data_IF_805258968056
#
_entry.id   IF_805258968056
#
_cell.length_a   1.000
_cell.length_b   1.000
_cell.length_c   1.000
_cell.angle_alpha   90.00
_cell.angle_beta   90.00
_cell.angle_gamma   90.00
#
_symmetry.space_group_name_H-M   'P 1'
#
loop_
_entity.id
_entity.type
_entity.pdbx_description
1 polymer ?
#
# COMPACT_ATOMS: atom_id res chain seq x y z
N UNK A 1 15.04 -9.72 -13.24
CA UNK A 1 15.22 -8.13 -13.14
C UNK A 1 14.51 -6.99 -14.53
N UNK A 2 14.65 -7.47 -15.38
CA UNK A 2 14.32 -6.87 -17.12
C UNK A 2 12.67 -6.45 -15.99
N UNK A 3 11.83 -7.82 -16.01
CA UNK A 3 10.05 -7.65 -15.57
C UNK A 3 10.56 -6.82 -14.04
N UNK A 4 11.78 -6.63 -12.94
CA UNK A 4 11.18 -5.26 -11.93
C UNK A 4 11.42 -4.23 -12.62
N UNK A 5 12.12 -3.93 -13.15
CA UNK A 5 12.02 -2.47 -14.03
C UNK A 5 10.95 -1.65 -14.57
N UNK A 6 10.64 -2.81 -15.29
CA UNK A 6 9.92 -2.63 -16.15
C UNK A 6 8.16 -2.82 -15.25
N UNK A 7 8.07 -3.68 -14.32
CA UNK A 7 7.12 -3.13 -13.00
C UNK A 7 6.75 -2.30 -12.68
N UNK A 8 8.07 -1.29 -12.09
CA UNK A 8 8.57 -0.03 -11.51
C UNK A 8 7.87 1.11 -12.43
N UNK A 9 8.53 1.21 -13.76
CA UNK A 9 8.08 2.03 -14.28
C UNK A 9 6.30 2.27 -14.88
N UNK A 10 5.74 1.02 -15.21
CA UNK A 10 4.51 0.49 -15.11
C UNK A 10 3.79 1.37 -13.73
N UNK A 11 4.25 0.91 -12.66
CA UNK A 11 3.53 1.15 -11.13
C UNK A 11 3.45 2.87 -11.18
N UNK A 12 4.97 3.71 -11.78
CA UNK A 12 4.80 4.91 -11.57
C UNK A 12 4.32 5.04 -12.75
N UNK A 13 3.96 4.78 -13.57
CA UNK A 13 2.96 5.62 -15.10
C UNK A 13 1.83 5.29 -14.47
N UNK A 14 1.39 4.53 -13.78
CA UNK A 14 -0.30 4.36 -13.59
C UNK A 14 -0.30 5.22 -12.17
N UNK A 15 0.41 5.36 -11.43
CA UNK A 15 -0.07 5.88 -10.09
C UNK A 15 0.34 7.82 -10.66
N UNK A 16 1.17 7.85 -11.49
CA UNK A 16 0.93 9.24 -12.00
C UNK A 16 -0.32 9.29 -12.56
N UNK A 17 -1.08 8.98 -13.10
CA UNK A 17 -2.17 8.75 -14.33
C UNK A 17 -3.62 9.07 -12.70
N UNK A 18 -2.97 8.11 -11.91
CA UNK A 18 -4.28 8.02 -10.64
C UNK A 18 -4.34 9.27 -9.91
N UNK A 19 -3.37 9.63 -9.39
CA UNK A 19 -3.18 10.85 -8.42
C UNK A 19 -3.15 12.31 -9.25
N UNK A 20 -2.28 12.19 -10.16
CA UNK A 20 -1.74 13.36 -10.77
C UNK A 20 -2.17 13.87 -11.79
N UNK A 21 -2.62 13.49 -12.54
CA UNK A 21 -3.25 13.57 -13.93
C UNK A 21 -4.70 13.27 -14.07
N UNK A 22 -5.04 12.42 -13.45
CA UNK A 22 -6.62 11.95 -13.00
C UNK A 22 -7.46 12.46 -13.99
N UNK A 23 -7.52 12.30 -15.11
CA UNK A 23 -8.44 11.80 -16.56
C UNK A 23 -9.87 12.13 -16.23
N UNK A 24 -10.31 11.11 -15.40
CA UNK A 24 -11.50 11.35 -15.32
C UNK A 24 -11.35 10.65 -13.65
N UNK A 25 -12.09 10.54 -12.44
CA UNK A 25 -12.41 10.02 -11.43
C UNK A 25 -11.51 8.90 -10.58
N UNK A 26 -10.94 9.57 -9.42
CA UNK A 26 -9.50 8.48 -8.86
C UNK A 26 -9.89 7.25 -8.73
N UNK A 27 -11.42 7.36 -8.15
CA UNK A 27 -12.27 5.76 -7.86
C UNK A 27 -12.70 5.02 -9.08
N UNK A 28 -12.30 5.45 -10.33
CA UNK A 28 -12.77 4.55 -11.40
C UNK A 28 -10.82 4.38 -12.17
N UNK A 29 -9.88 5.13 -12.40
CA UNK A 29 -8.45 5.16 -12.72
C UNK A 29 -7.76 4.38 -11.32
N UNK A 30 -7.95 4.61 -10.35
CA UNK A 30 -6.74 3.96 -9.56
C UNK A 30 -7.11 2.44 -9.47
N UNK A 31 -8.50 1.48 -8.69
CA UNK A 31 -8.69 0.59 -9.07
C UNK A 31 -8.02 -0.40 -10.52
N UNK A 32 -8.65 0.41 -11.30
CA UNK A 32 -8.39 -0.24 -12.73
C UNK A 32 -6.40 0.08 -12.89
N UNK A 33 -5.93 1.05 -12.38
CA UNK A 33 -4.68 0.52 -12.53
C UNK A 33 -3.65 -0.05 -11.46
N UNK A 34 -4.20 -1.01 -10.13
CA UNK A 34 -3.99 -2.02 -9.22
C UNK A 34 -4.48 -2.91 -10.18
N UNK A 35 -5.43 -3.33 -10.69
CA UNK A 35 -5.82 -4.64 -11.51
C UNK A 35 -4.99 -4.94 -12.63
N UNK A 36 -4.64 -3.75 -13.30
CA UNK A 36 -3.29 -4.13 -13.90
C UNK A 36 -2.43 -4.41 -13.61
N UNK A 37 -1.90 -4.03 -12.49
CA UNK A 37 -0.70 -4.30 -11.89
C UNK A 37 -0.60 -5.42 -11.48
N UNK A 38 -1.59 -5.86 -10.54
CA UNK A 38 -2.12 -7.10 -10.60
C UNK A 38 -1.74 -8.44 -11.62
N UNK A 39 -2.65 -7.63 -12.21
CA UNK A 39 -2.18 -8.92 -13.88
C UNK A 39 -0.29 -9.30 -14.14
N UNK A 40 0.20 -7.94 -13.93
CA UNK A 40 1.24 -8.18 -14.28
C UNK A 40 2.31 -8.77 -13.63
N UNK A 41 1.53 -8.60 -12.07
CA UNK A 41 2.36 -8.96 -10.77
C UNK A 41 2.27 -10.59 -10.97
N UNK A 42 1.12 -11.47 -11.00
CA UNK A 42 0.61 -12.81 -11.84
C UNK A 42 1.27 -13.41 -12.69
N UNK A 43 1.56 -12.25 -13.90
CA UNK A 43 2.20 -13.23 -15.16
C UNK A 43 4.20 -13.01 -14.81
N UNK A 44 4.58 -11.90 -14.27
CA UNK A 44 5.96 -12.10 -13.89
C UNK A 44 6.65 -12.28 -12.51
N UNK A 45 5.69 -13.05 -12.09
CA UNK A 45 6.23 -14.08 -10.56
C UNK A 45 5.56 -15.30 -10.40
N UNK A 46 6.61 -16.20 -10.69
CA UNK A 46 6.97 -17.45 -10.46
C UNK A 46 6.63 -18.47 -9.18
N UNK A 47 7.24 -17.61 -8.34
CA UNK A 47 5.83 -17.77 -6.87
C UNK A 47 4.53 -18.14 -6.50
N UNK A 48 4.62 -19.63 -5.87
CA UNK A 48 3.02 -20.14 -5.78
C UNK A 48 1.95 -19.25 -5.07
N UNK A 49 1.60 -18.53 -5.66
CA UNK A 49 0.50 -17.67 -4.77
C UNK A 49 -0.07 -18.26 -3.25
N UNK A 50 -0.62 -19.73 -3.83
CA UNK A 50 -1.28 -20.47 -2.22
C UNK A 50 0.07 -21.43 -1.81
N UNK A 51 0.95 -20.81 -0.95
CA UNK A 51 1.65 -21.74 -0.15
C UNK A 51 0.64 -21.80 1.03
N UNK A 52 0.53 -22.68 1.33
CA UNK A 52 -0.16 -23.62 2.63
C UNK A 52 0.21 -22.72 4.04
N UNK A 53 0.63 -21.35 3.78
CA UNK A 53 0.71 -20.61 5.28
C UNK A 53 -0.74 -20.48 6.17
N UNK A 54 -0.54 -21.07 7.34
CA UNK A 54 -1.48 -21.39 8.28
C UNK A 54 -1.07 -20.04 8.98
N UNK A 55 -0.31 -19.31 9.07
CA UNK A 55 0.27 -18.26 9.89
C UNK A 55 0.22 -17.15 9.98
N UNK A 56 0.03 -16.14 10.76
CA UNK A 56 -0.42 -14.93 10.67
C UNK A 56 -1.44 -14.03 10.67
N UNK A 57 -2.46 -14.93 10.52
CA UNK A 57 -3.99 -14.80 10.94
C UNK A 57 -4.67 -13.98 12.11
N UNK A 58 -3.80 -14.20 13.28
CA UNK A 58 -4.12 -13.26 14.21
C UNK A 58 -3.03 -11.90 14.55
N UNK A 59 -1.81 -12.20 14.10
CA UNK A 59 -0.86 -10.80 13.99
C UNK A 59 -1.17 -10.05 13.28
N UNK A 60 -1.67 -10.06 11.75
CA UNK A 60 -1.99 -9.51 10.70
C UNK A 60 -3.66 -8.42 11.13
N UNK A 61 -4.48 -8.70 11.88
CA UNK A 61 -5.33 -7.40 12.26
C UNK A 61 -4.65 -6.58 13.74
N UNK A 62 -4.23 -7.34 14.29
CA UNK A 62 -3.47 -6.72 15.48
C UNK A 62 -2.14 -5.26 14.77
N UNK A 63 -1.35 -6.07 14.13
CA UNK A 63 -0.34 -5.29 12.91
C UNK A 63 -1.44 -4.31 12.39
N UNK A 64 -2.55 -4.26 11.64
CA UNK A 64 -3.20 -3.70 11.30
C UNK A 64 -3.65 -2.04 12.18
N UNK A 65 -3.97 -2.73 13.55
CA UNK A 65 -4.51 -1.28 14.72
C UNK A 65 -3.27 -0.93 15.12
N UNK A 66 -2.15 -1.78 14.49
CA UNK A 66 -1.14 -1.05 15.31
C UNK A 66 -0.62 0.14 14.80
N UNK A 67 -0.40 -0.36 13.23
CA UNK A 67 -0.10 0.73 12.02
C UNK A 67 -0.66 1.87 12.26
N UNK A 68 -2.36 1.81 12.41
CA UNK A 68 -3.32 2.79 12.72
C UNK A 68 -2.66 3.50 13.71
N UNK A 69 -2.92 2.95 15.16
CA UNK A 69 -2.51 3.72 16.34
C UNK A 69 -1.28 4.69 16.22
N UNK A 70 -0.40 4.07 15.42
CA UNK A 70 1.29 5.05 15.38
C UNK A 70 0.58 6.26 14.14
N UNK A 71 -0.30 6.39 13.38
CA UNK A 71 -0.59 7.42 12.09
C UNK A 71 -1.46 8.23 12.99
N UNK A 72 -2.55 7.84 13.98
CA UNK A 72 -3.11 8.38 14.80
C UNK A 72 -2.12 9.85 15.88
N UNK A 73 -0.99 8.50 16.57
CA UNK A 73 -0.25 9.59 17.33
C UNK A 73 0.68 10.57 15.86
N UNK A 74 1.15 10.12 15.55
CA UNK A 74 1.82 10.97 14.03
C UNK A 74 0.75 11.99 14.06
N UNK A 75 -1.08 12.22 13.94
CA UNK A 75 -1.48 13.29 13.93
C UNK A 75 -1.40 14.17 14.83
N UNK A 76 -1.63 13.68 16.47
CA UNK A 76 -1.11 14.52 17.32
C UNK A 76 0.33 15.41 17.13
N UNK A 77 1.38 14.55 17.02
CA UNK A 77 2.23 15.00 17.01
C UNK A 77 2.21 16.58 15.93
N UNK A 78 1.88 16.27 14.84
CA UNK A 78 1.67 17.34 13.95
C UNK A 78 1.04 18.75 14.54
N UNK A 79 0.10 18.38 15.27
CA UNK A 79 -0.99 19.21 15.79
C UNK A 79 0.25 20.07 17.22
N UNK A 80 0.74 19.22 17.76
CA UNK A 80 1.64 19.77 19.18
C UNK A 80 2.48 20.37 18.65
N UNK A 81 3.17 20.06 17.13
CA UNK A 81 4.33 21.07 16.69
C UNK A 81 3.91 21.94 16.02
N UNK A 82 2.61 22.15 15.34
CA UNK A 82 2.38 23.02 14.52
C UNK A 82 2.83 22.64 12.77
N UNK A 83 3.27 21.93 12.71
CA UNK A 83 4.16 21.47 11.27
C UNK A 83 2.80 22.28 10.31
N UNK A 84 2.70 22.44 9.36
CA UNK A 84 1.96 22.51 8.45
C UNK A 84 1.47 21.83 7.54
N UNK A 85 1.03 20.34 8.16
CA UNK A 85 0.94 19.58 7.03
C UNK A 85 -0.66 19.04 7.25
N UNK A 86 -1.69 19.49 7.95
CA UNK A 86 -2.68 19.47 8.24
C UNK A 86 -3.86 19.42 6.99
N UNK A 87 -3.47 20.51 5.99
CA UNK A 87 -4.14 21.43 5.01
C UNK A 87 -4.06 20.05 4.22
N UNK A 88 -2.65 19.58 3.94
CA UNK A 88 -2.08 18.43 2.86
C UNK A 88 -2.95 17.10 3.67
N UNK A 89 -3.11 17.08 5.01
CA UNK A 89 -3.68 15.95 5.58
C UNK A 89 -5.20 15.52 4.99
N UNK A 90 -6.06 16.65 4.99
CA UNK A 90 -7.80 16.69 4.33
C UNK A 90 -7.78 16.92 2.93
N UNK A 91 -6.59 17.49 2.39
CA UNK A 91 -6.59 17.23 0.73
C UNK A 91 -6.32 15.74 0.67
N UNK A 92 -5.88 15.02 1.13
CA UNK A 92 -5.72 13.76 1.02
C UNK A 92 -6.67 12.72 1.70
N UNK A 93 -7.54 12.79 2.75
CA UNK A 93 -8.88 12.59 2.85
C UNK A 93 -9.66 12.94 1.94
N UNK A 94 -9.91 13.99 1.45
CA UNK A 94 -11.03 14.30 0.21
C UNK A 94 -10.78 13.34 -0.87
N UNK A 95 -9.49 13.15 -1.34
CA UNK A 95 -9.59 11.90 -2.43
C UNK A 95 -9.70 10.67 -2.54
N UNK A 96 -9.03 10.16 -1.24
CA UNK A 96 -9.01 8.75 -0.68
C UNK A 96 -9.99 8.42 0.46
N UNK A 97 -11.08 8.94 0.71
CA UNK A 97 -11.91 8.19 1.38
C UNK A 97 -12.98 7.75 1.12
N UNK A 98 -13.37 6.65 0.85
CA UNK A 98 -14.50 6.16 0.18
C UNK A 98 -16.22 7.15 0.68
N UNK A 99 -16.62 7.45 -0.34
CA UNK A 99 -17.78 8.05 -0.41
C UNK A 99 -18.78 7.68 -0.93
N UNK A 100 -19.30 6.88 -1.76
CA UNK A 100 -19.78 5.85 -2.50
C UNK A 100 -20.17 4.33 -2.14
N UNK A 101 -21.05 3.58 -2.19
CA UNK A 101 -20.70 2.35 -1.99
C UNK A 101 -20.12 1.73 -2.39
N UNK A 102 -19.94 2.00 -3.86
CA UNK A 102 -18.54 1.14 -4.75
C UNK A 102 -17.54 1.34 -4.56
N UNK A 103 -17.35 2.74 -3.56
CA UNK A 103 -15.46 2.78 -3.59
C UNK A 103 -15.27 1.71 -2.04
N UNK A 104 -16.18 1.27 -1.68
CA UNK A 104 -15.99 0.49 -0.27
C UNK A 104 -15.35 -1.00 -1.61
N UNK A 105 -16.47 -1.21 -2.25
CA UNK A 105 -15.68 -2.34 -2.98
C UNK A 105 -14.70 -2.20 -3.57
N UNK A 106 -14.31 -1.32 -4.47
CA UNK A 106 -12.91 -1.12 -4.86
C UNK A 106 -12.04 -0.82 -3.98
N UNK A 107 -12.01 -0.13 -3.03
CA UNK A 107 -11.11 -0.11 -1.74
C UNK A 107 -10.91 -1.63 -1.42
N UNK A 108 -11.78 -2.11 -0.50
CA UNK A 108 -11.43 -3.76 0.17
C UNK A 108 -11.26 -4.79 -1.00
N UNK A 109 -11.74 -4.87 -2.03
CA UNK A 109 -11.96 -5.70 -3.12
C UNK A 109 -10.64 -5.95 -4.05
N UNK A 110 -10.07 -4.88 -4.42
CA UNK A 110 -9.39 -4.27 -5.80
C UNK A 110 -7.98 -3.80 -5.57
N UNK A 111 -7.98 -2.44 -4.67
CA UNK A 111 -7.18 -1.41 -4.53
C UNK A 111 -5.96 -1.96 -3.49
N UNK A 112 -6.99 -2.32 -2.27
CA UNK A 112 -5.59 -2.73 -1.35
C UNK A 112 -5.06 -4.40 -2.04
N UNK A 113 -5.86 -5.29 -1.93
CA UNK A 113 -5.68 -6.50 -2.99
C UNK A 113 -4.55 -6.34 -3.69
N UNK A 114 -4.68 -5.22 -4.50
CA UNK A 114 -4.00 -5.09 -5.93
C UNK A 114 -2.58 -4.29 -5.54
N UNK A 115 -2.51 -3.41 -4.78
CA UNK A 115 -1.21 -2.98 -4.04
C UNK A 115 -0.64 -3.98 -3.62
N UNK A 116 -1.04 -5.18 -2.32
CA UNK A 116 -0.36 -6.25 -2.18
C UNK A 116 0.28 -7.37 -2.79
N UNK A 117 -0.33 -7.07 -3.99
CA UNK A 117 -0.17 -8.40 -4.81
C UNK A 117 1.17 -7.72 -5.51
N UNK A 118 0.88 -6.51 -6.30
CA UNK A 118 1.91 -5.85 -7.09
C UNK A 118 3.55 -5.48 -5.87
N UNK A 119 3.60 -4.91 -4.72
CA UNK A 119 4.18 -5.02 -3.97
C UNK A 119 5.05 -5.94 -3.24
N UNK A 120 4.01 -6.78 -2.99
CA UNK A 120 4.63 -7.77 -1.96
C UNK A 120 4.43 -9.06 -2.82
N UNK A 121 3.73 -9.53 -3.29
CA UNK A 121 3.91 -10.82 -4.14
C UNK A 121 4.78 -10.78 -5.35
N UNK A 122 4.60 -9.26 -6.04
CA UNK A 122 6.23 -9.39 -6.84
C UNK A 122 7.12 -8.80 -6.87
N UNK A 123 7.08 -7.92 -6.29
CA UNK A 123 8.12 -6.53 -6.00
C UNK A 123 9.37 -7.41 -4.96
N UNK A 124 8.23 -7.44 -3.71
CA UNK A 124 9.64 -8.14 -2.68
C UNK A 124 10.08 -9.32 -3.15
N UNK A 125 9.17 -9.92 -3.77
CA UNK A 125 9.49 -11.65 -4.03
C UNK A 125 11.34 -11.61 -4.92
N UNK A 126 11.24 -10.57 -6.20
CA UNK A 126 11.85 -10.19 -6.67
C UNK A 126 13.49 -9.93 -6.49
N UNK A 127 13.21 -9.21 -5.13
CA UNK A 127 14.59 -8.50 -4.26
C UNK A 127 14.90 -9.56 -3.20
N UNK A 128 14.10 -10.70 -2.77
CA UNK A 128 15.02 -11.39 -1.73
C UNK A 128 14.84 -12.59 -2.70
N UNK A 129 15.41 -12.71 -3.97
CA UNK A 129 15.69 -13.93 -4.93
C UNK A 129 17.46 -13.34 -4.75
N UNK A 130 17.43 -11.99 -4.60
CA UNK A 130 19.34 -11.42 -5.00
C UNK A 130 19.68 -10.76 -3.73
N UNK A 131 18.98 -10.12 -2.72
CA UNK A 131 19.54 -9.64 -1.39
C UNK A 131 19.36 -10.51 -0.32
N UNK A 132 20.30 -10.22 0.57
CA UNK A 132 19.52 -10.32 2.09
C UNK A 132 18.55 -10.18 2.34
N UNK A 133 17.61 -10.62 3.43
CA UNK A 133 16.26 -10.35 4.07
C UNK A 133 16.06 -8.73 4.04
N UNK A 134 16.95 -8.66 4.90
CA UNK A 134 17.11 -7.12 5.62
C UNK A 134 16.76 -6.06 4.08
N UNK A 135 17.90 -6.05 3.24
CA UNK A 135 18.21 -5.72 1.66
C UNK A 135 16.80 -5.33 1.59
N UNK A 136 16.29 -6.53 1.15
CA UNK A 136 15.37 -6.68 0.38
C UNK A 136 13.91 -6.15 0.70
N UNK A 137 13.81 -6.09 1.92
CA UNK A 137 13.02 -5.04 2.72
C UNK A 137 12.74 -3.67 2.25
N UNK A 138 14.28 -3.15 2.69
CA UNK A 138 14.22 -1.62 2.57
C UNK A 138 14.02 -1.09 1.38
N UNK A 139 14.64 -1.83 0.14
CA UNK A 139 14.76 -1.47 -0.69
C UNK A 139 13.37 -1.54 -1.27
N UNK A 140 12.35 -2.84 -0.79
CA UNK A 140 11.04 -3.15 -1.65
C UNK A 140 10.31 -1.44 -0.94
N UNK A 141 10.53 -1.51 0.19
CA UNK A 141 9.80 -0.75 1.17
C UNK A 141 9.98 1.37 0.45
N UNK A 142 11.10 1.20 0.34
CA UNK A 142 11.96 2.40 -0.41
C UNK A 142 11.60 2.68 -2.06
N UNK A 143 11.29 1.65 -2.67
CA UNK A 143 10.69 1.75 -4.10
C UNK A 143 9.24 1.98 -4.06
N UNK A 144 8.36 1.47 -2.95
CA UNK A 144 7.25 1.60 -2.79
C UNK A 144 6.91 3.17 -2.62
N UNK A 145 7.70 3.92 -1.67
CA UNK A 145 7.26 5.00 -1.40
C UNK A 145 7.87 6.05 -2.08
N UNK A 146 9.30 5.69 -3.02
CA UNK A 146 9.33 6.42 -3.84
C UNK A 146 8.27 6.96 -4.84
N UNK A 147 7.67 5.39 -5.88
CA UNK A 147 6.55 5.64 -6.19
C UNK A 147 5.30 6.46 -5.96
N UNK A 148 5.12 6.68 -4.68
CA UNK A 148 3.91 7.20 -3.97
C UNK A 148 4.28 8.63 -3.95
N UNK A 149 5.67 9.28 -4.09
CA UNK A 149 5.77 11.08 -4.52
C UNK A 149 4.82 11.50 -5.83
N UNK A 150 4.82 10.30 -6.93
CA UNK A 150 4.18 10.94 -7.89
C UNK A 150 1.82 10.83 -7.54
N UNK A 151 2.28 10.72 -6.22
CA UNK A 151 1.20 11.32 -5.81
C UNK A 151 0.82 12.61 -5.13
N UNK A 152 1.83 13.50 -5.14
CA UNK A 152 1.69 14.87 -4.79
C UNK A 152 1.61 15.07 -3.41
N UNK A 153 1.86 14.13 -2.51
CA UNK A 153 1.03 14.27 -0.83
C UNK A 153 2.19 13.47 -0.35
N UNK A 154 3.30 14.31 0.62
CA UNK A 154 4.48 13.71 1.43
C UNK A 154 4.07 12.76 2.48
N UNK A 155 2.68 13.26 3.24
CA UNK A 155 2.07 12.45 3.86
C UNK A 155 1.76 11.23 3.33
N UNK A 156 1.25 10.74 2.16
CA UNK A 156 1.23 9.73 1.37
C UNK A 156 2.31 8.88 1.57
N UNK A 157 3.34 10.01 0.86
CA UNK A 157 4.98 9.16 1.07
C UNK A 157 5.33 8.63 2.43
N UNK A 158 5.41 9.16 3.25
CA UNK A 158 6.10 8.81 4.84
C UNK A 158 4.42 7.72 5.33
N UNK A 159 3.39 7.42 5.00
CA UNK A 159 2.53 6.45 5.05
C UNK A 159 3.36 5.21 4.22
N UNK A 160 3.46 5.30 3.30
CA UNK A 160 3.86 4.34 2.14
C UNK A 160 5.03 3.69 2.69
N UNK A 161 5.89 4.48 3.07
CA UNK A 161 7.61 3.82 4.16
C UNK A 161 7.39 3.48 5.13
N UNK A 162 6.47 4.08 6.37
CA UNK A 162 6.13 3.60 7.13
C UNK A 162 5.50 1.60 7.70
N UNK A 163 4.15 2.41 6.54
CA UNK A 163 3.50 0.82 6.26
C UNK A 163 4.25 0.08 5.57
N UNK A 164 4.59 0.12 4.52
CA UNK A 164 5.73 -0.63 3.65
C UNK A 164 6.20 -1.43 4.31
N UNK A 165 7.12 -0.69 5.24
CA UNK A 165 8.26 -1.75 6.15
C UNK A 165 7.81 -2.80 6.65
N UNK A 166 6.67 -2.34 7.82
CA UNK A 166 5.82 -2.94 8.16
C UNK A 166 5.11 -4.25 7.57
N UNK A 167 4.30 -3.84 6.32
CA UNK A 167 3.73 -4.92 5.48
C UNK A 167 4.76 -6.05 4.69
N UNK A 168 5.86 -5.36 4.60
CA UNK A 168 7.07 -5.67 3.87
C UNK A 168 7.43 -7.08 4.80
N UNK A 169 7.80 -6.85 6.11
CA UNK A 169 8.01 -7.72 6.83
C UNK A 169 7.14 -8.63 7.20
N UNK A 170 5.90 -8.32 7.75
CA UNK A 170 4.95 -9.21 7.86
C UNK A 170 4.65 -10.06 6.58
N UNK A 171 4.47 -9.64 5.29
CA UNK A 171 4.23 -10.68 4.02
C UNK A 171 5.45 -11.62 4.62
N UNK A 172 7.11 -11.26 4.33
CA UNK A 172 8.27 -12.01 4.36
C UNK A 172 7.89 -12.95 5.94
N UNK A 173 7.71 -12.85 6.63
CA UNK A 173 7.50 -13.61 8.18
C UNK A 173 6.48 -14.72 7.70
N UNK A 174 5.21 -14.70 7.00
CA UNK A 174 4.39 -14.98 7.19
C UNK A 174 4.18 -16.06 6.08
N UNK A 175 4.87 -15.69 4.92
CA UNK A 175 4.59 -15.88 3.63
C UNK A 175 3.60 -15.94 3.10
N UNK A 176 2.65 -15.72 3.21
CA UNK A 176 1.09 -15.24 3.21
C UNK A 176 0.55 -14.25 2.96
N UNK A 177 0.08 -13.77 1.36
CA UNK A 177 -0.40 -12.53 0.83
C UNK A 177 -1.44 -12.16 1.54
N UNK A 178 -2.28 -13.24 2.33
CA UNK A 178 -3.78 -12.82 2.37
C UNK A 178 -3.71 -12.58 3.94
N UNK A 179 -2.61 -12.69 4.38
CA UNK A 179 -2.99 -11.98 5.86
C UNK A 179 -1.86 -10.81 5.92
N UNK A 180 -1.47 -10.28 4.94
CA UNK A 180 -0.82 -8.84 4.57
C UNK A 180 -1.93 -8.12 4.28
N UNK A 181 -3.18 -8.55 3.06
CA UNK A 181 -4.06 -8.39 2.41
C UNK A 181 -4.90 -7.91 4.22
N UNK A 182 -5.22 -8.70 4.89
CA UNK A 182 -6.39 -8.36 5.57
C UNK A 182 -5.48 -7.41 6.86
N UNK A 183 -4.22 -7.21 7.21
CA UNK A 183 -3.25 -6.13 7.82
C UNK A 183 -3.86 -5.05 7.01
N UNK A 184 -3.38 -4.91 5.97
CA UNK A 184 -3.80 -3.44 5.10
C UNK A 184 -5.64 -2.91 5.74
N UNK A 185 -6.15 -4.53 5.30
CA UNK A 185 -7.50 -3.89 5.16
C UNK A 185 -8.16 -3.45 6.48
N UNK A 186 -7.48 -4.11 7.75
CA UNK A 186 -7.73 -3.55 8.84
C UNK A 186 -6.84 -2.26 9.29
N UNK A 187 -6.32 -1.78 8.61
CA UNK A 187 -5.86 -0.52 8.88
C UNK A 187 -6.21 0.50 7.91
N UNK A 188 -6.99 0.59 6.55
CA UNK A 188 -7.78 1.18 5.98
C UNK A 188 -8.86 1.10 6.36
N UNK A 189 -9.97 0.23 6.94
CA UNK A 189 -10.68 0.41 7.95
C UNK A 189 -10.74 1.53 8.96
N UNK A 190 -10.06 1.49 9.55
CA UNK A 190 -9.61 2.02 10.76
C UNK A 190 -9.67 3.55 10.80
N UNK A 191 -8.42 3.59 9.51
CA UNK A 191 -8.08 5.35 8.71
C UNK A 191 -8.89 5.80 7.81
N UNK A 192 -10.04 5.51 7.13
CA UNK A 192 -10.54 5.40 6.06
C UNK A 192 -12.24 5.53 6.66
N UNK A 193 -12.51 4.55 7.55
CA UNK A 193 -13.86 4.21 8.07
C UNK A 193 -14.61 5.16 9.02
N UNK A 194 -13.78 4.00 10.18
CA UNK A 194 -14.22 4.02 11.50
C UNK A 194 -13.38 4.89 12.20
N UNK A 195 -12.51 5.31 12.45
CA UNK A 195 -11.69 6.58 13.02
C UNK A 195 -11.02 7.51 11.84
N UNK A 196 -11.51 8.12 11.05
CA UNK A 196 -10.77 8.97 10.24
C UNK A 196 -10.23 9.88 11.24
N UNK A 197 -8.49 10.23 10.55
CA UNK A 197 -7.63 11.15 10.99
C UNK A 197 -7.87 12.71 10.53
N UNK A 198 -8.48 13.15 9.75
CA UNK A 198 -8.64 14.21 9.10
C UNK A 198 -9.15 15.48 10.44
#
# INVERSE_FOLDING_TARGET
MKHTYWGLLLASVLLFISFLWQPIDFWIVFPLSLALLTVYALFCTDTPLFQAAKKGWIVAPVSGIMIYLLFAIGKEFLIITGIPLLSSLEQLYQLVQPKEWYHYIWLFFIIIPGEEFFWRYFMLNQWLHKFSVTKAILIATLCYGIVHLLSGSLLLVLAALIAGLVWNYLYYRTKNIWAVIVCHQVFNLFLLVLFPLF
#
